data_IF_206489497567
#
_entry.id   IF_206489497567
#
_cell.length_a   1.000
_cell.length_b   1.000
_cell.length_c   1.000
_cell.angle_alpha   90.00
_cell.angle_beta   90.00
_cell.angle_gamma   90.00
#
_symmetry.space_group_name_H-M   'P 1'
#
loop_
_entity.id
_entity.type
_entity.pdbx_description
1 polymer ?
#
# COMPACT_ATOMS: atom_id res chain seq x y z
N UNK A 1 -35.79 -34.65 -7.00
CA UNK A 1 -35.56 -35.46 -6.33
C UNK A 1 -34.04 -34.55 -5.89
N UNK A 2 -34.23 -34.43 -4.48
CA UNK A 2 -33.83 -35.16 -3.68
C UNK A 2 -32.20 -35.43 -3.33
N UNK A 3 -31.51 -34.55 -2.39
CA UNK A 3 -31.21 -35.04 -1.38
C UNK A 3 -30.44 -33.98 -0.66
N UNK A 4 -30.08 -33.50 0.37
CA UNK A 4 -29.42 -33.73 1.85
C UNK A 4 -28.26 -34.11 2.02
N UNK A 5 -27.57 -33.13 2.47
CA UNK A 5 -27.16 -32.76 4.17
C UNK A 5 -25.86 -33.16 4.68
N UNK A 6 -25.16 -32.35 5.44
CA UNK A 6 -24.77 -33.24 6.73
C UNK A 6 -23.37 -32.27 7.28
N UNK A 7 -23.93 -30.99 7.91
CA UNK A 7 -23.66 -31.32 9.33
C UNK A 7 -22.19 -31.74 9.63
N UNK A 8 -21.23 -31.07 10.66
CA UNK A 8 -20.18 -31.44 10.97
C UNK A 8 -19.97 -30.19 11.80
N UNK A 9 -20.13 -30.16 13.39
CA UNK A 9 -20.03 -29.24 14.29
C UNK A 9 -18.72 -29.94 15.36
N UNK A 10 -17.89 -29.25 15.40
CA UNK A 10 -16.58 -29.53 16.54
C UNK A 10 -16.34 -28.56 17.17
N UNK A 11 -16.70 -28.06 18.43
CA UNK A 11 -16.27 -27.62 19.41
C UNK A 11 -15.17 -28.09 19.96
N UNK A 12 -13.81 -27.51 19.86
CA UNK A 12 -13.17 -27.76 20.97
C UNK A 12 -12.26 -25.98 21.72
N UNK A 13 -12.66 -26.04 23.06
CA UNK A 13 -12.24 -25.40 24.02
C UNK A 13 -11.05 -24.99 24.21
N UNK A 14 -10.57 -24.16 24.71
CA UNK A 14 -9.46 -23.94 24.85
C UNK A 14 -9.31 -23.42 25.88
N UNK A 15 -9.36 -23.56 26.77
CA UNK A 15 -9.30 -23.33 29.03
C UNK A 15 -7.74 -22.36 28.85
N UNK A 16 -7.81 -21.42 28.85
CA UNK A 16 -6.93 -20.67 29.28
C UNK A 16 -6.54 -20.02 31.01
N UNK A 17 -5.76 -20.84 31.49
CA UNK A 17 -5.26 -20.93 32.58
C UNK A 17 -4.33 -19.36 32.76
N UNK A 18 -5.37 -18.72 34.13
CA UNK A 18 -4.62 -17.36 34.56
C UNK A 18 -3.61 -17.47 35.69
N UNK A 19 -2.37 -17.12 35.00
CA UNK A 19 -1.04 -17.37 36.11
C UNK A 19 -1.02 -16.36 36.77
N UNK A 20 -1.57 -16.05 38.22
CA UNK A 20 -1.13 -14.68 38.88
C UNK A 20 -0.03 -15.06 39.62
N UNK A 21 0.91 -13.90 39.00
CA UNK A 21 2.59 -13.60 39.77
C UNK A 21 1.75 -12.77 40.52
N UNK A 22 2.06 -13.28 41.89
CA UNK A 22 2.59 -12.61 43.70
C UNK A 22 3.44 -11.40 42.94
N UNK A 23 3.07 -9.91 43.06
CA UNK A 23 4.20 -9.11 43.16
C UNK A 23 4.67 -8.86 44.59
N UNK A 24 6.03 -9.46 44.92
CA UNK A 24 6.62 -9.13 46.75
C UNK A 24 6.84 -7.56 46.60
N UNK A 25 7.06 -6.82 47.62
CA UNK A 25 7.11 -5.82 47.70
C UNK A 25 8.60 -5.48 47.82
N UNK A 26 9.63 -5.47 47.18
CA UNK A 26 10.97 -5.06 47.26
C UNK A 26 11.12 -4.11 48.40
N UNK A 27 11.99 -3.93 49.34
CA UNK A 27 12.11 -2.85 50.19
C UNK A 27 13.92 -2.73 49.46
N UNK A 28 13.85 -1.28 48.91
CA UNK A 28 15.20 -1.10 48.94
C UNK A 28 15.76 -0.40 50.00
N UNK A 29 17.03 -0.99 49.75
CA UNK A 29 17.67 0.32 51.00
C UNK A 29 17.75 1.43 50.77
N UNK A 30 17.45 2.88 51.13
CA UNK A 30 18.30 3.64 50.77
C UNK A 30 20.04 4.12 51.67
N UNK A 31 20.82 3.94 50.46
CA UNK A 31 22.47 4.16 50.03
C UNK A 31 22.75 5.86 50.57
N UNK A 32 22.72 6.30 51.20
CA UNK A 32 23.24 7.72 51.49
C UNK A 32 24.72 7.84 50.97
N UNK A 33 24.80 8.70 50.06
CA UNK A 33 26.11 9.23 50.31
C UNK A 33 27.58 8.47 49.65
N UNK A 34 27.65 9.04 48.28
CA UNK A 34 28.88 8.56 47.70
C UNK A 34 28.74 10.32 46.87
N UNK A 35 30.11 10.81 46.64
CA UNK A 35 30.29 11.63 45.86
C UNK A 35 30.24 11.20 44.72
N UNK A 36 29.97 11.84 43.10
CA UNK A 36 29.87 11.61 42.01
C UNK A 36 31.46 11.40 41.65
N UNK A 37 32.36 10.28 41.09
CA UNK A 37 33.52 10.92 40.25
C UNK A 37 33.56 11.78 39.06
N UNK A 38 33.81 12.10 38.92
CA UNK A 38 33.86 13.37 37.74
C UNK A 38 33.35 12.50 36.15
N UNK A 39 32.73 13.60 35.48
CA UNK A 39 32.22 12.93 34.28
C UNK A 39 33.64 12.45 33.82
N UNK A 40 33.71 11.33 33.43
CA UNK A 40 34.80 11.14 32.25
C UNK A 40 33.35 10.96 30.95
N UNK A 41 33.69 11.52 30.04
CA UNK A 41 32.82 11.66 28.52
C UNK A 41 33.29 10.13 27.82
N UNK A 42 32.63 9.44 28.30
CA UNK A 42 32.71 8.01 27.36
C UNK A 42 32.20 8.77 25.89
N UNK A 43 33.18 8.42 24.61
CA UNK A 43 32.63 8.41 23.71
C UNK A 43 31.39 7.22 23.55
N UNK A 44 30.12 8.17 23.32
CA UNK A 44 29.25 7.40 23.26
C UNK A 44 29.69 6.72 22.03
N UNK A 45 29.18 5.66 21.81
CA UNK A 45 29.25 4.39 20.27
C UNK A 45 28.36 5.37 19.52
N UNK A 46 28.70 5.59 18.62
CA UNK A 46 27.99 6.34 17.67
C UNK A 46 26.48 5.32 17.06
N UNK A 47 25.48 5.79 17.27
CA UNK A 47 24.23 4.61 17.13
C UNK A 47 24.60 4.24 15.62
N UNK A 48 24.99 2.99 14.90
CA UNK A 48 24.50 3.30 13.49
C UNK A 48 23.29 3.73 13.05
N UNK A 49 23.90 4.81 11.51
CA UNK A 49 22.89 5.37 11.24
C UNK A 49 21.37 4.55 10.66
N UNK A 50 20.42 5.12 11.48
CA UNK A 50 19.01 4.12 11.50
C UNK A 50 19.22 3.96 10.08
N UNK A 51 18.61 3.02 9.26
CA UNK A 51 18.13 2.53 8.01
C UNK A 51 17.70 3.76 7.84
N UNK A 52 18.24 4.09 6.16
CA UNK A 52 17.50 5.15 5.73
C UNK A 52 16.29 4.84 5.88
N UNK A 53 15.29 5.79 6.19
CA UNK A 53 13.57 5.06 5.86
C UNK A 53 13.40 4.98 4.31
N UNK A 54 12.68 4.00 4.06
CA UNK A 54 12.07 3.82 2.93
C UNK A 54 11.15 4.39 2.45
N UNK A 55 11.74 5.49 1.86
CA UNK A 55 10.32 6.47 1.31
C UNK A 55 9.53 5.86 0.83
N UNK A 56 8.24 5.32 1.25
CA UNK A 56 7.12 4.91 1.11
C UNK A 56 6.39 5.77 0.45
N UNK A 57 5.43 5.52 -0.41
CA UNK A 57 4.44 7.02 -0.91
C UNK A 57 3.15 6.94 -0.47
N UNK A 58 2.83 8.20 0.19
CA UNK A 58 1.71 8.10 0.52
C UNK A 58 0.63 7.71 -0.43
N UNK A 59 -0.67 7.48 0.29
CA UNK A 59 -2.11 6.63 -0.35
C UNK A 59 -2.75 8.01 -1.14
N UNK A 60 -2.05 9.74 -0.69
CA UNK A 60 -2.15 10.57 -1.58
C UNK A 60 -1.75 10.75 -2.51
N UNK A 61 -0.26 10.50 -2.63
CA UNK A 61 0.66 10.71 -4.01
C UNK A 61 0.28 9.36 -5.10
N UNK A 62 -0.08 8.08 -4.38
CA UNK A 62 -1.21 7.05 -5.51
C UNK A 62 -2.01 7.82 -6.12
N UNK A 63 -3.04 8.27 -5.19
CA UNK A 63 -4.56 8.37 -5.80
C UNK A 63 -4.06 9.82 -6.35
N UNK A 64 -3.28 10.45 -6.41
CA UNK A 64 -2.81 11.87 -7.46
C UNK A 64 -2.24 10.83 -9.11
N UNK A 65 -2.29 10.40 -9.09
CA UNK A 65 -1.05 9.26 -9.78
C UNK A 65 -2.01 8.87 -10.90
N UNK A 66 -3.30 8.07 -9.86
CA UNK A 66 -4.00 7.39 -10.45
C UNK A 66 -5.38 8.37 -10.94
N UNK A 67 -5.69 9.38 -10.31
CA UNK A 67 -6.53 10.31 -10.96
C UNK A 67 -6.17 10.89 -12.22
N UNK A 68 -4.81 11.50 -12.16
CA UNK A 68 -4.05 11.73 -13.13
C UNK A 68 -4.12 10.94 -14.84
N UNK A 69 -4.24 9.70 -14.22
CA UNK A 69 -4.15 8.46 -15.32
C UNK A 69 -5.40 8.19 -16.06
N UNK A 70 -6.69 8.28 -15.16
CA UNK A 70 -7.90 8.31 -15.32
C UNK A 70 -8.67 9.75 -16.10
N UNK A 71 -7.88 10.74 -16.19
CA UNK A 71 -8.61 11.79 -16.71
C UNK A 71 -8.87 11.26 -18.07
N UNK A 72 -10.14 11.68 -18.63
CA UNK A 72 -9.96 11.60 -20.38
C UNK A 72 -9.67 13.20 -20.87
N UNK A 73 -9.89 14.25 -20.19
CA UNK A 73 -9.42 15.60 -20.55
C UNK A 73 -8.24 15.83 -20.84
N UNK A 74 -7.20 15.18 -20.75
CA UNK A 74 -5.72 15.27 -20.79
C UNK A 74 -5.30 13.94 -21.68
N UNK A 75 -4.75 13.95 -22.81
CA UNK A 75 -4.09 13.23 -23.63
C UNK A 75 -3.48 11.87 -22.77
N UNK A 76 -3.39 10.67 -22.99
CA UNK A 76 -2.08 9.77 -22.59
C UNK A 76 -1.48 10.23 -23.08
N UNK A 77 -0.56 10.65 -24.16
CA UNK A 77 0.72 10.99 -24.54
C UNK A 77 1.50 11.83 -23.46
N UNK A 78 0.49 13.16 -22.86
CA UNK A 78 1.04 13.76 -21.58
C UNK A 78 1.30 13.97 -20.43
N UNK A 79 0.35 12.02 -20.14
CA UNK A 79 0.75 11.27 -19.03
C UNK A 79 1.66 10.44 -18.84
N UNK A 80 2.63 9.98 -19.86
CA UNK A 80 3.68 9.04 -20.17
C UNK A 80 4.54 9.16 -18.55
N UNK A 81 4.96 10.50 -18.04
CA UNK A 81 5.76 10.69 -17.18
C UNK A 81 5.25 9.53 -15.96
N UNK A 82 4.12 9.52 -15.89
CA UNK A 82 3.23 8.82 -14.84
C UNK A 82 3.39 7.67 -14.59
N UNK A 83 4.25 7.13 -16.05
CA UNK A 83 4.52 5.59 -15.69
C UNK A 83 5.96 5.26 -16.03
N UNK A 84 6.55 4.15 -15.85
CA UNK A 84 7.65 4.04 -15.99
C UNK A 84 8.33 3.57 -17.01
N UNK A 85 8.91 4.18 -17.80
CA UNK A 85 9.51 4.14 -19.27
C UNK A 85 8.56 4.41 -20.06
N UNK A 86 7.45 4.93 -19.95
CA UNK A 86 6.47 5.59 -20.44
C UNK A 86 5.28 4.81 -20.93
N UNK A 87 4.82 4.94 -21.77
CA UNK A 87 3.46 4.49 -22.21
C UNK A 87 3.36 2.93 -23.17
N UNK A 88 2.65 1.82 -22.17
CA UNK A 88 3.16 0.67 -22.85
C UNK A 88 2.15 0.12 -24.35
N UNK A 89 1.59 1.22 -24.07
CA UNK A 89 0.55 0.86 -25.59
C UNK A 89 -0.16 2.22 -26.61
N UNK A 90 0.24 2.28 -27.61
CA UNK A 90 -0.33 3.56 -28.10
C UNK A 90 -0.90 4.74 -27.79
N UNK A 91 -0.66 5.94 -27.67
CA UNK A 91 -1.28 6.59 -26.71
C UNK A 91 -3.17 6.90 -27.32
N UNK A 92 -2.87 7.03 -28.47
CA UNK A 92 -4.79 7.07 -29.31
C UNK A 92 -5.42 6.28 -28.95
N UNK A 93 -4.54 5.02 -28.70
CA UNK A 93 -5.33 3.77 -28.04
C UNK A 93 -5.58 3.77 -26.23
N UNK A 94 -5.13 4.92 -26.08
CA UNK A 94 -5.19 4.68 -24.51
C UNK A 94 -6.13 6.01 -24.77
N UNK A 95 -6.02 6.84 -24.96
CA UNK A 95 -7.18 8.05 -24.95
C UNK A 95 -8.32 7.57 -25.53
N UNK A 96 -8.49 6.55 -26.71
CA UNK A 96 -9.73 6.40 -27.45
C UNK A 96 -10.26 5.49 -26.42
N UNK A 97 -9.46 4.70 -25.59
CA UNK A 97 -10.72 3.32 -24.64
C UNK A 97 -11.05 4.46 -22.88
N UNK A 98 -10.70 5.39 -22.77
CA UNK A 98 -11.21 6.20 -21.61
C UNK A 98 -12.06 6.98 -22.04
N UNK A 99 -12.10 7.32 -23.41
CA UNK A 99 -13.03 8.39 -24.19
C UNK A 99 -14.01 7.51 -24.02
N UNK A 100 -13.92 6.27 -24.62
CA UNK A 100 -15.23 5.32 -24.66
C UNK A 100 -16.09 4.97 -23.02
N UNK A 101 -15.01 5.04 -22.17
CA UNK A 101 -15.23 4.48 -20.78
C UNK A 101 -16.18 6.15 -20.11
N UNK A 102 -15.58 6.58 -20.53
CA UNK A 102 -16.18 8.19 -20.22
C UNK A 102 -17.84 8.02 -20.84
N UNK A 103 -17.97 8.06 -22.31
CA UNK A 103 -19.02 8.10 -22.82
C UNK A 103 -20.14 6.93 -22.23
N UNK A 104 -19.69 5.86 -21.67
CA UNK A 104 -20.60 4.69 -21.44
C UNK A 104 -20.96 5.03 -19.88
N UNK A 105 -20.14 6.42 -19.03
CA UNK A 105 -20.25 6.77 -17.42
C UNK A 105 -19.80 5.85 -16.68
N UNK A 106 -18.59 5.52 -17.06
CA UNK A 106 -17.37 4.40 -16.19
C UNK A 106 -16.46 5.17 -15.50
N UNK A 107 -16.43 6.47 -15.60
CA UNK A 107 -15.59 7.62 -15.01
C UNK A 107 -16.35 8.70 -14.48
N UNK A 108 -16.15 9.37 -13.50
CA UNK A 108 -14.25 9.09 -12.89
C UNK A 108 -15.00 7.88 -11.93
N UNK A 109 -13.34 6.56 -12.00
CA UNK A 109 -13.24 5.82 -10.70
C UNK A 109 -12.98 6.30 -9.69
N UNK A 110 -13.30 6.27 -8.29
CA UNK A 110 -12.91 5.92 -6.77
C UNK A 110 -12.00 5.10 -6.37
N UNK A 111 -10.36 5.49 -6.24
CA UNK A 111 -9.37 4.49 -5.85
C UNK A 111 -9.45 4.53 -4.08
N UNK A 112 -9.79 3.68 -3.98
CA UNK A 112 -9.14 3.11 -2.53
C UNK A 112 -8.00 2.74 -2.24
N UNK A 113 -7.10 3.12 -1.08
CA UNK A 113 -5.48 2.67 -1.40
C UNK A 113 -5.07 2.47 -0.01
N UNK A 114 -4.72 0.44 0.15
CA UNK A 114 -4.66 0.06 1.43
C UNK A 114 -3.21 -0.92 0.46
N UNK A 115 -3.05 -1.32 1.89
CA UNK A 115 -1.15 -2.22 2.07
C UNK A 115 -0.16 -1.61 1.34
N UNK A 116 -0.01 -0.28 1.38
CA UNK A 116 1.56 0.12 1.07
C UNK A 116 2.33 -0.28 1.61
N UNK A 117 3.79 -1.19 1.08
CA UNK A 117 4.48 -2.04 1.40
C UNK A 117 5.60 -1.76 0.53
N UNK A 118 6.71 -1.94 1.23
CA UNK A 118 8.47 -1.89 0.26
C UNK A 118 8.67 -2.91 -0.36
N UNK A 119 8.77 -2.68 -1.41
CA UNK A 119 9.00 -3.62 -2.86
C UNK A 119 10.32 -3.89 -3.59
N UNK A 120 11.44 -3.04 -2.72
CA UNK A 120 12.79 -3.01 -2.87
C UNK A 120 13.11 -1.81 -2.92
N UNK A 121 14.37 -0.93 -3.28
CA UNK A 121 14.92 0.49 -3.17
C UNK A 121 13.86 1.16 -4.12
N UNK A 122 13.45 2.03 -3.94
CA UNK A 122 12.76 2.99 -4.55
C UNK A 122 11.49 2.54 -5.05
N UNK A 123 10.92 1.60 -4.68
CA UNK A 123 9.78 0.57 -5.08
C UNK A 123 8.63 0.51 -4.02
N UNK A 124 7.69 0.46 -4.52
CA UNK A 124 6.20 0.38 -3.13
C UNK A 124 5.72 -0.47 -4.59
N UNK A 125 4.78 -1.72 -3.39
CA UNK A 125 3.33 -1.99 -3.98
C UNK A 125 2.73 -1.14 -3.21
N UNK A 126 0.76 -1.38 -3.56
CA UNK A 126 -0.20 -0.77 -2.89
C UNK A 126 -1.15 -2.09 -3.25
N UNK A 127 -2.20 -2.27 -2.45
CA UNK A 127 -3.57 -2.68 -2.89
C UNK A 127 -4.19 -1.64 -3.35
N UNK A 128 -4.64 -1.12 -4.51
CA UNK A 128 -5.78 -0.14 -4.89
C UNK A 128 -7.39 -0.69 -5.14
N UNK A 129 -8.26 -0.26 -4.46
CA UNK A 129 -9.65 -0.90 -4.55
C UNK A 129 -10.28 0.35 -5.73
N UNK A 130 -10.75 -0.08 -6.74
CA UNK A 130 -10.94 0.82 -7.65
C UNK A 130 -12.35 0.23 -7.49
N UNK A 131 -13.65 1.18 -7.84
CA UNK A 131 -14.76 1.68 -7.55
C UNK A 131 -14.97 2.61 -8.35
N UNK A 132 -16.35 2.42 -9.20
CA UNK A 132 -17.12 3.41 -10.33
C UNK A 132 -18.62 2.91 -10.53
N UNK A 133 -19.34 3.57 -11.22
CA UNK A 133 -20.74 3.58 -11.57
C UNK A 133 -21.03 2.14 -12.00
N UNK A 134 -20.35 1.77 -12.75
CA UNK A 134 -20.92 0.41 -13.32
C UNK A 134 -19.38 -0.67 -12.67
N UNK A 135 -18.27 -0.26 -12.15
CA UNK A 135 -17.27 -1.42 -11.46
C UNK A 135 -17.51 -1.69 -10.35
N UNK A 136 -17.96 -2.64 -9.99
CA UNK A 136 -18.02 -2.79 -8.31
C UNK A 136 -16.55 -3.03 -7.33
N UNK A 137 -16.07 -2.93 -6.58
CA UNK A 137 -15.08 -2.90 -5.70
C UNK A 137 -14.57 -4.21 -5.81
N UNK A 138 -13.52 -3.46 -6.73
CA UNK A 138 -12.14 -4.75 -7.32
C UNK A 138 -10.96 -4.06 -6.91
N UNK A 139 -10.42 -5.25 -6.28
CA UNK A 139 -9.06 -5.11 -5.57
C UNK A 139 -7.56 -5.56 -6.67
N UNK A 140 -7.16 -4.15 -6.77
CA UNK A 140 -5.79 -4.60 -8.00
C UNK A 140 -4.77 -4.67 -6.85
N UNK A 141 -3.42 -5.55 -7.53
CA UNK A 141 -2.25 -5.31 -6.75
C UNK A 141 -1.09 -4.55 -7.60
N UNK A 142 -0.96 -2.98 -6.97
CA UNK A 142 0.04 -2.43 -8.14
C UNK A 142 1.44 -2.40 -7.17
N UNK A 143 2.40 -2.04 -8.88
CA UNK A 143 3.71 -1.69 -8.16
C UNK A 143 4.03 -0.09 -8.30
N UNK A 144 4.90 0.16 -8.16
CA UNK A 144 5.26 1.91 -8.11
C UNK A 144 6.15 2.13 -7.83
N UNK A 145 7.25 2.87 -8.99
CA UNK A 145 8.51 3.41 -8.55
C UNK A 145 8.78 4.74 -8.43
N UNK A 146 9.87 5.24 -7.70
CA UNK A 146 10.00 6.38 -7.13
C UNK A 146 11.58 6.65 -8.56
N UNK A 147 11.28 7.51 -9.46
CA UNK A 147 12.04 8.35 -10.35
C UNK A 147 11.46 9.86 -10.43
N UNK A 148 12.15 9.92 -9.66
CA UNK A 148 11.97 11.61 -9.11
C UNK A 148 10.37 12.14 -8.99
N UNK A 149 9.78 11.21 -7.98
CA UNK A 149 8.17 10.90 -8.08
C UNK A 149 8.03 9.29 -8.23
N UNK A 150 7.20 9.54 -7.63
CA UNK A 150 5.90 8.25 -7.43
C UNK A 150 5.19 8.00 -9.05
N UNK A 151 5.69 6.45 -9.95
CA UNK A 151 5.25 6.55 -10.88
C UNK A 151 4.66 5.01 -10.90
N UNK A 152 3.97 4.68 -11.44
CA UNK A 152 2.93 3.42 -11.65
C UNK A 152 3.92 2.54 -12.44
N UNK A 153 4.74 1.77 -12.26
CA UNK A 153 5.61 0.67 -12.92
C UNK A 153 4.38 -0.05 -14.29
N UNK A 154 5.88 -0.53 -15.32
CA UNK A 154 5.22 -0.64 -16.43
C UNK A 154 4.43 -1.77 -16.63
N UNK A 155 4.58 -3.23 -15.70
CA UNK A 155 3.69 -4.32 -15.57
C UNK A 155 2.36 -3.95 -14.91
N UNK A 156 2.29 -3.05 -13.89
CA UNK A 156 0.85 -2.40 -13.70
C UNK A 156 -0.25 -1.36 -14.39
N UNK A 157 1.26 -0.79 -15.33
CA UNK A 157 0.34 -0.11 -16.31
C UNK A 157 -0.47 -1.14 -17.10
N UNK A 158 0.19 -1.77 -17.92
CA UNK A 158 -0.19 -2.68 -18.90
C UNK A 158 -1.68 -4.28 -17.95
N UNK A 159 -1.36 -4.18 -16.54
CA UNK A 159 -2.44 -4.93 -16.30
C UNK A 159 -4.10 -4.06 -15.80
N UNK A 160 -3.32 -2.84 -15.56
CA UNK A 160 -5.11 -1.98 -15.56
C UNK A 160 -5.49 -1.56 -16.76
N UNK A 161 -4.57 -1.78 -18.13
CA UNK A 161 -5.31 -1.76 -19.89
C UNK A 161 -6.18 -3.07 -19.88
N UNK A 162 -5.39 -3.94 -19.38
CA UNK A 162 -5.50 -5.28 -19.64
C UNK A 162 -7.64 -5.66 -18.60
N UNK A 163 -7.40 -4.88 -18.12
CA UNK A 163 -8.59 -4.98 -16.52
C UNK A 163 -9.61 -4.14 -17.35
N UNK A 164 -9.25 -3.07 -17.76
CA UNK A 164 -10.39 -2.46 -18.15
C UNK A 164 -11.11 -2.72 -19.76
N UNK A 165 -10.19 -3.53 -20.30
CA UNK A 165 -10.32 -4.29 -21.66
C UNK A 165 -11.23 -5.45 -21.03
N UNK A 166 -11.03 -6.83 -20.24
CA UNK A 166 -11.91 -7.15 -19.75
C UNK A 166 -12.84 -6.95 -19.38
N UNK A 167 -13.55 -5.90 -18.72
CA UNK A 167 -14.63 -5.57 -17.94
C UNK A 167 -15.62 -4.87 -18.84
N UNK A 168 -15.37 -4.91 -19.94
CA UNK A 168 -16.01 -4.24 -21.77
C UNK A 168 -16.87 -5.81 -22.22
#
# INVERSE_FOLDING_TARGET
>A
MAAVAAIGAAAAGVTCIASVTAVSPRVQPVVFGAPSPASGRYPQPLDPPAPAGVDLPTAYQLTTVLNTLQDPSVSFASKGYLIEGGIPVPATLADHELQKAAAKGSLPLTFNISNIAPAGPGAATATITATGPHLAPTPEYLRFVDQGGWKLSHDSAMTLIQSVRSSH
#
